data_IF_874244528959
#
_entry.id   IF_874244528959
#
_cell.length_a   1.000
_cell.length_b   1.000
_cell.length_c   1.000
_cell.angle_alpha   90.00
_cell.angle_beta   90.00
_cell.angle_gamma   90.00
#
_symmetry.space_group_name_H-M   'P 1'
#
loop_
_entity.id
_entity.type
_entity.pdbx_description
1 polymer ?
#
# COMPACT_ATOMS: atom_id res chain seq x y z
N UNK A 1 7.79 -33.13 6.49
CA UNK A 1 7.52 -32.18 6.32
C UNK A 1 8.11 -31.74 6.19
N UNK A 2 8.28 -31.61 5.85
CA UNK A 2 7.86 -30.41 6.24
C UNK A 2 8.51 -29.77 5.98
N UNK A 3 8.59 -29.52 5.87
CA UNK A 3 8.25 -28.54 5.44
C UNK A 3 8.65 -27.85 5.43
N UNK A 4 8.41 -27.93 5.24
CA UNK A 4 7.71 -27.50 4.55
C UNK A 4 7.59 -26.02 4.22
N UNK A 5 7.97 -25.96 5.09
CA UNK A 5 7.90 -24.73 4.78
C UNK A 5 9.03 -24.05 4.94
N UNK A 6 9.35 -24.04 4.88
CA UNK A 6 10.08 -24.07 4.88
C UNK A 6 10.44 -22.87 4.21
N UNK A 7 10.61 -22.86 3.40
CA UNK A 7 11.23 -21.98 2.81
C UNK A 7 10.53 -20.71 3.46
N UNK A 8 10.73 -20.19 3.02
CA UNK A 8 10.32 -18.49 3.04
C UNK A 8 9.85 -18.87 4.16
N UNK A 9 9.84 -18.85 5.27
CA UNK A 9 9.20 -18.81 6.00
C UNK A 9 7.87 -17.96 5.94
N UNK A 10 7.37 -18.67 6.41
CA UNK A 10 6.50 -18.04 6.24
C UNK A 10 5.04 -18.68 5.26
N UNK A 11 3.92 -18.71 5.62
CA UNK A 11 2.86 -19.10 4.66
C UNK A 11 1.86 -17.91 4.33
N UNK A 12 1.34 -17.90 3.17
CA UNK A 12 0.58 -17.02 2.82
C UNK A 12 -0.42 -16.72 3.46
N UNK A 13 -0.49 -15.51 3.73
CA UNK A 13 -1.25 -15.07 4.68
C UNK A 13 -2.43 -13.79 4.28
N UNK A 14 -3.80 -14.42 3.73
CA UNK A 14 -4.69 -13.39 3.31
C UNK A 14 -5.24 -12.13 4.54
N UNK A 15 -5.11 -11.06 3.98
CA UNK A 15 -5.60 -10.17 4.50
C UNK A 15 -6.80 -8.80 4.14
N UNK A 16 -7.47 -8.17 4.56
CA UNK A 16 -8.37 -7.59 4.19
C UNK A 16 -8.52 -6.12 4.85
N UNK A 17 -9.17 -4.98 4.10
CA UNK A 17 -8.82 -3.51 5.04
C UNK A 17 -9.45 -2.74 4.76
N UNK A 18 -9.18 -1.44 5.59
CA UNK A 18 -10.02 0.02 5.42
C UNK A 18 -9.19 0.91 5.18
N UNK A 19 -8.87 1.99 4.49
CA UNK A 19 -8.00 3.15 5.08
C UNK A 19 -9.11 4.18 4.83
N UNK A 20 -8.91 4.78 5.30
CA UNK A 20 -9.06 6.38 5.02
C UNK A 20 -7.77 7.23 5.29
N UNK A 21 -8.04 8.27 4.45
CA UNK A 21 -6.43 9.10 4.27
C UNK A 21 -7.03 10.33 4.07
N UNK A 22 -5.85 11.76 4.48
CA UNK A 22 -6.24 13.20 3.94
C UNK A 22 -4.62 13.41 3.54
N UNK A 23 -4.79 14.24 2.58
CA UNK A 23 -3.61 14.63 2.14
C UNK A 23 -3.35 15.85 1.36
N UNK A 24 -2.48 16.29 0.27
CA UNK A 24 -2.39 17.15 -0.64
C UNK A 24 -2.09 16.23 -1.78
N UNK A 25 -2.38 17.47 -3.21
CA UNK A 25 -2.38 17.14 -4.33
C UNK A 25 -1.87 18.59 -4.93
N UNK A 26 -1.13 17.94 -6.04
CA UNK A 26 -0.42 19.77 -6.84
C UNK A 26 -0.87 19.06 -8.23
N UNK A 27 -1.05 19.87 -9.19
CA UNK A 27 -1.53 19.50 -10.17
C UNK A 27 -0.37 20.40 -11.18
N UNK A 28 0.39 19.68 -12.16
CA UNK A 28 0.52 20.73 -13.36
C UNK A 28 -0.16 20.50 -14.90
N UNK A 29 0.09 21.17 -15.72
CA UNK A 29 -0.02 20.37 -17.04
C UNK A 29 1.36 19.94 -17.51
N UNK A 30 0.70 19.08 -18.41
CA UNK A 30 2.19 18.10 -18.84
C UNK A 30 2.18 18.30 -20.38
N UNK A 31 1.77 18.77 -21.07
CA UNK A 31 0.65 19.31 -22.17
C UNK A 31 -0.55 19.29 -22.69
N UNK A 32 -0.87 19.77 -23.97
CA UNK A 32 -2.02 19.74 -24.01
C UNK A 32 -3.20 18.46 -24.02
N UNK A 33 -4.20 18.35 -22.87
CA UNK A 33 -5.16 17.30 -23.27
C UNK A 33 -4.00 16.42 -21.65
N UNK A 34 -3.03 16.65 -21.35
CA UNK A 34 -2.46 16.13 -20.20
C UNK A 34 -2.03 16.94 -18.98
N UNK A 35 -2.21 15.97 -18.13
CA UNK A 35 -2.65 16.45 -16.77
C UNK A 35 -1.22 15.36 -15.72
N UNK A 36 -1.14 16.12 -14.74
CA UNK A 36 0.24 15.21 -13.96
C UNK A 36 -0.21 15.95 -12.55
N UNK A 37 -0.45 14.84 -11.35
CA UNK A 37 -0.62 15.08 -10.11
C UNK A 37 0.79 14.66 -9.17
N UNK A 38 0.91 15.25 -8.36
CA UNK A 38 1.83 14.87 -7.07
C UNK A 38 0.77 14.40 -6.25
N UNK A 39 0.22 13.46 -5.47
CA UNK A 39 -0.27 12.79 -4.66
C UNK A 39 0.51 12.41 -2.82
N UNK A 40 0.37 13.41 -1.68
CA UNK A 40 0.62 12.87 -0.61
C UNK A 40 -0.27 12.72 0.37
N UNK A 41 -0.83 11.05 0.95
CA UNK A 41 -2.08 10.71 1.95
C UNK A 41 -1.27 10.09 2.81
N UNK A 42 -2.07 10.41 3.83
CA UNK A 42 -1.41 9.45 5.02
C UNK A 42 -3.01 9.36 5.85
N UNK A 43 -2.72 8.22 6.48
CA UNK A 43 -4.20 7.81 7.18
C UNK A 43 -4.29 6.08 7.89
N UNK A 44 -4.93 6.30 9.02
CA UNK A 44 -4.67 4.87 9.76
C UNK A 44 -5.38 3.65 8.69
N UNK A 45 -5.17 2.49 9.31
CA UNK A 45 -5.60 1.66 7.99
C UNK A 45 -5.64 0.47 9.29
N UNK A 46 -6.96 -0.12 9.24
CA UNK A 46 -7.17 -1.53 9.54
C UNK A 46 -7.19 -2.14 8.91
N UNK A 47 -6.88 -3.11 9.39
CA UNK A 47 -6.02 -4.56 9.08
C UNK A 47 -6.91 -5.67 8.94
N UNK A 48 -7.23 -6.89 8.48
CA UNK A 48 -8.01 -7.97 9.49
C UNK A 48 -7.75 -9.49 8.47
N UNK A 49 -7.56 -10.01 9.29
CA UNK A 49 -7.60 -11.33 8.68
C UNK A 49 -7.85 -12.58 9.21
N UNK A 50 -8.54 -13.92 8.53
CA UNK A 50 -8.62 -15.03 8.83
C UNK A 50 -8.42 -15.38 10.53
N UNK A 51 -9.64 -15.27 11.25
CA UNK A 51 -9.55 -15.90 12.42
C UNK A 51 -8.31 -14.52 13.57
N UNK A 52 -8.33 -14.00 12.93
CA UNK A 52 -7.56 -12.62 13.67
C UNK A 52 -7.76 -11.39 14.32
N UNK A 53 -7.45 -10.59 15.08
CA UNK A 53 -7.92 -9.39 15.42
C UNK A 53 -7.29 -8.47 14.76
N UNK A 54 -8.43 -7.55 14.30
CA UNK A 54 -7.82 -6.05 13.57
C UNK A 54 -7.07 -5.26 14.27
N UNK A 55 -5.78 -4.92 13.16
CA UNK A 55 -4.78 -4.41 13.86
C UNK A 55 -4.68 -3.07 13.02
N UNK A 56 -4.21 -1.91 14.01
CA UNK A 56 -4.35 -0.90 13.56
C UNK A 56 -3.11 -0.49 12.93
N UNK A 57 -2.64 0.12 11.26
CA UNK A 57 -1.20 0.47 10.75
C UNK A 57 -1.81 1.89 10.60
N UNK A 58 -0.17 2.40 10.38
CA UNK A 58 -0.63 3.85 9.67
C UNK A 58 0.27 4.00 8.50
N UNK A 59 -0.81 4.25 7.59
CA UNK A 59 -0.54 4.15 6.10
C UNK A 59 -0.47 5.57 5.13
N UNK A 60 0.79 5.18 4.39
CA UNK A 60 1.59 6.90 3.78
C UNK A 60 1.54 6.35 2.37
N UNK A 61 1.27 7.52 1.98
CA UNK A 61 1.99 7.15 0.09
C UNK A 61 2.33 8.12 -0.63
N UNK A 62 2.70 8.26 -1.46
CA UNK A 62 3.76 9.37 -2.51
C UNK A 62 3.23 8.95 -3.80
N UNK A 63 2.87 9.58 -4.34
CA UNK A 63 2.82 8.93 -5.94
C UNK A 63 2.46 9.89 -7.28
N UNK A 64 2.80 9.62 -8.07
CA UNK A 64 2.66 10.47 -9.59
C UNK A 64 1.80 9.70 -10.41
N UNK A 65 0.20 10.96 -10.54
CA UNK A 65 -0.54 10.72 -11.10
C UNK A 65 -0.59 11.48 -12.41
N UNK A 66 -0.18 10.47 -13.44
CA UNK A 66 -0.35 11.02 -15.26
C UNK A 66 -1.68 10.74 -15.82
N UNK A 67 -2.39 11.95 -16.17
CA UNK A 67 -3.60 11.10 -16.80
C UNK A 67 -3.54 10.54 -18.22
N UNK A 68 -2.19 10.19 -18.68
CA UNK A 68 -1.77 8.98 -19.83
C UNK A 68 -1.72 8.11 -19.39
N UNK A 69 -0.35 8.21 -18.34
CA UNK A 69 0.01 6.83 -17.97
C UNK A 69 -0.14 5.77 -16.59
N UNK A 70 -0.98 6.87 -15.79
CA UNK A 70 -1.51 6.14 -14.93
C UNK A 70 -1.08 6.70 -13.46
N UNK A 71 -0.99 5.83 -12.49
CA UNK A 71 -0.58 6.11 -11.00
C UNK A 71 1.21 5.20 -10.93
N UNK A 72 1.98 5.63 -10.07
CA UNK A 72 2.93 5.16 -9.74
C UNK A 72 3.28 5.81 -8.64
N UNK A 73 3.25 4.77 -7.50
CA UNK A 73 3.81 5.39 -6.32
C UNK A 73 4.51 4.65 -5.46
N UNK A 74 4.34 4.66 -3.67
CA UNK A 74 5.55 3.84 -2.82
C UNK A 74 4.41 4.12 -1.49
N UNK A 75 4.51 2.89 -0.59
CA UNK A 75 3.38 3.37 0.42
C UNK A 75 4.27 2.52 1.36
N UNK A 76 4.37 2.85 2.75
CA UNK A 76 4.89 2.65 3.73
C UNK A 76 3.57 2.64 4.81
N UNK A 77 3.83 1.33 5.46
CA UNK A 77 2.89 1.04 6.35
C UNK A 77 3.47 1.15 7.69
N UNK A 78 3.36 1.54 8.83
CA UNK A 78 3.88 1.42 9.62
C UNK A 78 2.91 0.98 11.09
N UNK A 79 3.67 -0.61 11.90
CA UNK A 79 2.33 -0.74 12.57
C UNK A 79 2.69 -0.57 14.17
N UNK A 80 2.26 -0.59 15.18
CA UNK A 80 2.37 -0.09 16.46
C UNK A 80 3.50 -0.63 17.34
N UNK A 81 3.84 -1.29 16.81
CA UNK A 81 5.89 -1.18 17.39
C UNK A 81 6.72 -1.05 16.56
N UNK A 82 6.29 -0.22 15.27
CA UNK A 82 7.30 0.84 14.61
C UNK A 82 7.74 0.16 13.48
N UNK A 83 7.55 -1.62 13.03
CA UNK A 83 8.07 -1.82 12.18
C UNK A 83 7.56 -1.83 11.18
N UNK A 84 7.50 -1.69 9.53
CA UNK A 84 7.44 -0.82 8.56
C UNK A 84 7.09 -2.00 7.53
N UNK A 85 6.38 -2.14 6.41
CA UNK A 85 6.49 -2.60 5.26
C UNK A 85 6.64 -1.50 3.93
N UNK A 86 7.10 -1.89 2.88
CA UNK A 86 7.34 -0.85 2.20
C UNK A 86 6.55 -1.34 0.28
N UNK A 87 6.09 -0.81 0.13
CA UNK A 87 5.82 -1.58 -1.55
C UNK A 87 5.24 -0.20 -2.57
N UNK A 88 5.59 -0.69 -4.13
CA UNK A 88 5.33 0.11 -4.91
C UNK A 88 3.86 0.30 -5.19
N UNK A 89 3.02 1.21 -5.70
CA UNK A 89 2.04 1.55 -5.95
C UNK A 89 1.75 1.29 -7.58
N UNK A 90 0.82 1.04 -8.21
CA UNK A 90 0.47 1.19 -9.86
C UNK A 90 -1.08 1.28 -9.68
N UNK A 91 -1.32 2.04 -10.44
CA UNK A 91 -2.70 2.44 -11.04
C UNK A 91 -2.61 2.58 -12.80
N UNK A 92 -4.18 2.32 -12.70
CA UNK A 92 -4.39 2.93 -14.06
C UNK A 92 -4.73 4.69 -14.31
N UNK A 93 -4.89 4.92 -13.49
CA UNK A 93 -4.98 6.48 -13.59
C UNK A 93 -6.22 6.99 -13.70
N UNK A 94 -7.28 6.36 -13.99
CA UNK A 94 -8.40 6.81 -15.14
C UNK A 94 -9.34 7.18 -13.81
N UNK A 95 -10.38 8.36 -13.68
CA UNK A 95 -10.98 9.45 -13.00
C UNK A 95 -12.04 8.44 -12.18
N UNK A 96 -12.43 7.50 -13.01
CA UNK A 96 -13.79 6.22 -12.63
C UNK A 96 -13.72 5.61 -11.63
N UNK A 97 -12.66 5.07 -11.89
CA UNK A 97 -12.44 3.58 -10.98
C UNK A 97 -10.94 3.92 -10.76
N UNK A 98 -10.67 4.20 -9.96
CA UNK A 98 -8.96 3.86 -9.54
C UNK A 98 -8.89 2.90 -9.02
N UNK A 99 -8.45 1.77 -9.62
CA UNK A 99 -8.14 0.97 -9.13
C UNK A 99 -6.72 0.54 -9.27
N UNK A 100 -5.90 0.35 -7.42
CA UNK A 100 -4.64 0.04 -7.40
C UNK A 100 -4.26 -1.24 -6.75
N UNK A 101 -3.18 -1.28 -7.52
CA UNK A 101 -2.22 -2.40 -7.00
C UNK A 101 -0.96 -1.96 -6.13
N UNK A 102 -0.71 -2.84 -5.46
CA UNK A 102 0.49 -2.73 -4.73
C UNK A 102 1.33 -4.01 -4.45
N UNK A 103 2.73 -4.04 -4.55
CA UNK A 103 3.32 -5.21 -4.30
C UNK A 103 4.69 -5.00 -3.51
N UNK A 104 4.39 -5.91 -2.29
CA UNK A 104 4.99 -5.63 -1.25
C UNK A 104 6.37 -5.89 -1.64
N UNK A 105 7.51 -4.87 -1.48
CA UNK A 105 8.86 -5.51 -1.76
C UNK A 105 9.91 -5.21 -0.65
N UNK A 106 9.18 -5.35 1.09
CA UNK A 106 9.84 -5.85 2.06
C UNK A 106 9.99 -4.90 3.16
N UNK A 107 10.23 -5.27 4.53
CA UNK A 107 9.84 -4.51 5.27
C UNK A 107 11.04 -4.54 6.28
N UNK A 108 10.51 -3.68 7.53
CA UNK A 108 11.62 -3.96 8.87
C UNK A 108 11.19 -4.61 9.94
N UNK A 109 11.99 -5.21 11.03
CA UNK A 109 11.74 -6.12 11.90
C UNK A 109 10.86 -7.19 11.64
N UNK A 110 9.57 -7.09 12.10
CA UNK A 110 9.07 -9.06 11.77
C UNK A 110 8.71 -8.70 10.41
N UNK A 111 8.74 -7.95 9.55
CA UNK A 111 8.20 -7.49 8.65
C UNK A 111 9.43 -7.82 7.47
N UNK A 112 10.87 -8.34 7.58
CA UNK A 112 11.94 -8.60 7.33
C UNK A 112 11.81 -9.22 5.98
N UNK A 113 12.07 -9.00 4.64
CA UNK A 113 11.88 -9.91 3.64
C UNK A 113 10.56 -10.40 3.07
N UNK A 114 9.43 -9.68 3.50
CA UNK A 114 7.85 -9.87 3.43
C UNK A 114 7.96 -9.52 2.20
N UNK A 115 6.95 -10.47 1.09
CA UNK A 115 6.57 -10.36 -0.15
C UNK A 115 5.01 -10.35 0.24
N UNK A 116 4.39 -9.94 -1.19
CA UNK A 116 2.94 -10.22 -1.45
C UNK A 116 2.43 -9.07 -2.10
N UNK A 117 1.16 -8.95 -2.46
CA UNK A 117 0.60 -7.67 -2.89
C UNK A 117 -0.53 -7.54 -2.41
N UNK A 118 -1.77 -6.39 -3.07
CA UNK A 118 -2.77 -6.43 -2.35
C UNK A 118 -3.50 -5.31 -3.58
N UNK A 119 -4.29 -5.06 -3.27
CA UNK A 119 -4.93 -4.24 -4.36
C UNK A 119 -6.51 -3.08 -3.44
N UNK A 120 -6.84 -2.25 -3.86
CA UNK A 120 -7.98 -1.61 -3.67
C UNK A 120 -8.21 -0.77 -4.61
N UNK A 121 -9.56 -0.11 -4.20
CA UNK A 121 -10.16 1.42 -5.12
C UNK A 121 -9.87 2.44 -4.18
N UNK A 122 -9.31 3.47 -4.74
CA UNK A 122 -9.60 4.43 -4.07
C UNK A 122 -10.60 5.37 -4.14
N UNK A 123 -11.40 6.36 -3.53
CA UNK A 123 -12.19 7.01 -3.81
C UNK A 123 -12.43 8.43 -3.51
N UNK A 124 -12.17 9.59 -3.77
CA UNK A 124 -11.83 10.79 -3.21
C UNK A 124 -13.18 11.11 -2.75
N UNK A 125 -13.38 12.20 -1.26
CA UNK A 125 -14.33 12.28 -0.37
C UNK A 125 -14.49 13.74 -1.14
N UNK A 126 -13.41 14.29 -0.52
CA UNK A 126 -13.28 15.99 -0.65
C UNK A 126 -11.84 16.11 -1.57
N UNK A 127 -11.92 16.92 -2.76
CA UNK A 127 -10.99 17.54 -3.22
C UNK A 127 -10.89 18.93 -3.49
N UNK A 128 -10.41 19.59 -2.74
CA UNK A 128 -10.42 21.33 -2.15
C UNK A 128 -9.75 21.64 -3.38
N UNK A 129 -9.81 23.31 -3.59
CA UNK A 129 -9.07 23.78 -4.44
C UNK A 129 -7.67 24.30 -3.88
N UNK A 130 -7.50 24.12 -3.29
CA UNK A 130 -6.13 24.76 -2.61
C UNK A 130 -5.16 23.18 -2.16
N UNK A 131 -6.34 22.08 -3.04
CA UNK A 131 -5.11 21.43 -3.08
C UNK A 131 -5.17 19.73 -1.91
N UNK A 132 -6.11 20.00 -0.99
CA UNK A 132 -6.37 19.33 -0.16
C UNK A 132 -7.37 18.09 -0.56
N UNK A 133 -7.07 16.83 -0.23
CA UNK A 133 -7.47 15.75 -0.39
C UNK A 133 -7.98 15.11 0.38
N UNK A 134 -9.28 14.37 0.57
CA UNK A 134 -9.43 13.34 1.75
C UNK A 134 -9.82 12.16 0.59
N UNK A 135 -9.99 10.59 1.33
CA UNK A 135 -10.60 9.48 0.39
C UNK A 135 -10.67 8.50 1.41
N UNK A 136 -11.27 7.33 0.43
CA UNK A 136 -11.04 6.24 1.54
C UNK A 136 -10.87 4.97 -0.05
N UNK A 137 -10.06 3.75 0.41
CA UNK A 137 -9.91 2.74 0.14
C UNK A 137 -10.77 1.73 0.57
N UNK A 138 -11.57 1.12 -0.91
CA UNK A 138 -12.48 0.16 -0.39
C UNK A 138 -11.81 -1.02 -0.69
N UNK A 139 -12.24 -2.14 -0.57
CA UNK A 139 -11.97 -3.35 -0.96
C UNK A 139 -10.69 -3.76 -1.28
N UNK A 140 -9.99 -3.45 -0.12
CA UNK A 140 -8.51 -3.74 -0.10
C UNK A 140 -8.64 -5.04 0.89
N UNK A 141 -7.41 -5.76 -0.16
CA UNK A 141 -7.34 -7.07 0.36
C UNK A 141 -5.92 -7.18 -0.72
N UNK A 142 -5.56 -8.32 -0.05
CA UNK A 142 -4.35 -9.28 -0.50
C UNK A 142 -3.79 -10.11 0.60
N UNK A 143 -2.68 -10.21 0.06
CA UNK A 143 -2.09 -11.65 0.92
C UNK A 143 -0.35 -11.08 1.12
N UNK A 144 0.24 -11.58 2.05
CA UNK A 144 1.87 -11.69 2.30
C UNK A 144 2.09 -12.77 2.68
N UNK A 145 3.56 -12.83 2.84
CA UNK A 145 4.12 -14.26 3.86
C UNK A 145 5.71 -13.18 4.09
N UNK A 146 6.07 -13.86 5.49
CA UNK A 146 6.87 -12.72 6.26
C UNK A 146 8.34 -13.57 5.46
N UNK A 147 9.43 -12.76 5.12
CA UNK A 147 10.66 -13.59 4.55
C UNK A 147 11.26 -14.19 5.84
N UNK A 148 12.01 -15.13 5.06
CA UNK A 148 12.97 -15.84 6.29
C UNK A 148 13.68 -14.80 7.17
N UNK A 149 13.27 -15.19 8.41
CA UNK A 149 14.20 -14.34 9.51
C UNK A 149 15.51 -14.41 9.48
N UNK A 150 15.89 -15.39 9.27
CA UNK A 150 17.39 -15.92 9.20
C UNK A 150 17.46 -15.80 7.85
N UNK A 151 17.36 -15.47 6.93
CA UNK A 151 18.05 -15.68 5.57
C UNK A 151 19.11 -15.02 5.82
N UNK A 152 18.49 -13.77 6.12
CA UNK A 152 19.99 -12.94 5.90
C UNK A 152 20.56 -13.19 6.87
N UNK A 153 20.29 -13.38 8.10
CA UNK A 153 21.04 -13.53 9.44
C UNK A 153 21.22 -14.74 9.55
N UNK A 154 20.87 -15.04 8.53
CA UNK A 154 21.65 -16.41 9.18
C UNK A 154 22.54 -16.40 9.35
N UNK A 155 23.06 -16.67 10.27
CA UNK A 155 24.45 -16.93 10.81
C UNK A 155 25.25 -17.72 10.50
N UNK A 156 26.03 -17.54 9.96
CA UNK A 156 26.64 -18.04 9.03
C UNK A 156 26.95 -19.06 9.69
#
# INVERSE_FOLDING_TARGET
TPAPDTGPTGEWREFSGSWNAAGNRRTIPLGPGRKGSIIDLRGSMLMEGPGRPGVGVRAELIALVDSETGLSGRAVWTDEKGDQVYSTLQGEGTAANNRITGTILGGTGRYAGATGSYEFSWRFVLEAEDGTIQGSASGLKGRFRRGEPDAGDAPP
#
